data_IF_581915883341
#
_entry.id   IF_581915883341
#
_cell.length_a   1.000
_cell.length_b   1.000
_cell.length_c   1.000
_cell.angle_alpha   90.00
_cell.angle_beta   90.00
_cell.angle_gamma   90.00
#
_symmetry.space_group_name_H-M   'P 1'
#
loop_
_entity.id
_entity.type
_entity.pdbx_description
1 polymer ?
#
# COMPACT_ATOMS: atom_id res chain seq x y z
N UNK A 1 1.35 1.90 -17.18
CA UNK A 1 3.06 2.60 -16.95
C UNK A 1 3.35 1.19 -15.42
N UNK A 2 4.36 0.43 -15.98
CA UNK A 2 5.17 -0.52 -14.88
C UNK A 2 6.32 0.29 -14.17
N UNK A 3 5.94 0.11 -13.08
CA UNK A 3 7.09 0.97 -12.71
C UNK A 3 8.22 -0.11 -11.78
N UNK A 4 7.75 -1.29 -11.42
CA UNK A 4 8.65 -2.22 -11.12
C UNK A 4 8.11 -4.12 -10.96
N UNK A 5 9.11 -4.67 -11.23
CA UNK A 5 8.61 -6.18 -11.26
C UNK A 5 9.68 -6.72 -10.60
N UNK A 6 8.91 -7.99 -10.12
CA UNK A 6 9.50 -9.36 -8.92
C UNK A 6 9.16 -10.26 -9.96
N UNK A 7 9.61 -11.46 -8.91
CA UNK A 7 9.81 -12.80 -9.20
C UNK A 7 8.59 -12.94 -10.22
N UNK A 8 7.37 -12.89 -9.81
CA UNK A 8 6.20 -13.22 -9.92
C UNK A 8 5.30 -12.17 -10.16
N UNK A 9 5.26 -10.98 -9.89
CA UNK A 9 4.39 -10.05 -9.97
C UNK A 9 4.94 -8.64 -10.63
N UNK A 10 4.11 -8.01 -11.54
CA UNK A 10 4.08 -6.68 -11.86
C UNK A 10 3.47 -5.60 -11.04
N UNK A 11 4.02 -4.03 -10.84
CA UNK A 11 3.13 -3.26 -10.06
C UNK A 11 3.43 -1.88 -11.07
N UNK A 12 2.16 -1.47 -11.38
CA UNK A 12 2.23 -0.49 -12.63
C UNK A 12 1.27 0.65 -11.72
N UNK A 13 1.30 1.69 -12.24
CA UNK A 13 0.82 3.03 -11.78
C UNK A 13 -0.72 2.68 -12.35
N UNK A 14 -1.77 3.21 -11.15
CA UNK A 14 -2.95 2.94 -11.31
C UNK A 14 -3.84 3.79 -12.50
N UNK A 15 -4.37 4.05 -13.42
CA UNK A 15 -5.64 4.92 -14.22
C UNK A 15 -6.39 4.49 -14.17
N UNK A 16 -7.75 5.22 -14.74
CA UNK A 16 -9.01 5.20 -14.43
C UNK A 16 -9.39 3.92 -14.86
N UNK A 17 -8.68 3.26 -15.82
CA UNK A 17 -9.27 1.99 -16.29
C UNK A 17 -8.97 0.31 -15.21
N UNK A 18 -8.79 0.95 -13.86
CA UNK A 18 -8.64 0.17 -12.83
C UNK A 18 -9.89 0.04 -12.34
N UNK A 19 -10.97 0.86 -11.99
CA UNK A 19 -12.26 1.59 -11.32
C UNK A 19 -12.38 0.01 -11.03
N UNK A 20 -13.34 -0.95 -11.89
CA UNK A 20 -13.66 -2.26 -11.40
C UNK A 20 -12.55 -2.97 -10.28
N UNK A 21 -11.64 -2.83 -10.31
CA UNK A 21 -10.84 -3.71 -9.78
C UNK A 21 -10.82 -3.19 -8.30
N UNK A 22 -10.90 -2.09 -8.51
CA UNK A 22 -10.59 -0.70 -7.09
C UNK A 22 -11.86 -0.97 -5.99
N UNK A 23 -12.90 -0.95 -7.30
CA UNK A 23 -14.16 -1.20 -6.08
C UNK A 23 -14.56 -2.66 -5.73
N UNK A 24 -13.90 -3.78 -6.29
CA UNK A 24 -13.59 -4.80 -5.59
C UNK A 24 -13.20 -4.59 -4.23
N UNK A 25 -11.70 -4.35 -4.95
CA UNK A 25 -10.41 -4.51 -3.14
C UNK A 25 -10.94 -3.29 -2.50
N UNK A 26 -11.62 -2.26 -2.65
CA UNK A 26 -11.96 -1.05 -1.33
C UNK A 26 -12.92 -1.42 -0.44
N UNK A 27 -13.74 -2.65 -1.15
CA UNK A 27 -15.50 -2.94 -0.35
C UNK A 27 -15.13 -4.59 0.13
N UNK A 28 -13.78 -5.36 -0.24
CA UNK A 28 -13.73 -6.10 0.86
C UNK A 28 -13.64 -5.82 2.20
N UNK A 29 -14.67 -7.02 3.22
CA UNK A 29 -14.51 -6.59 4.62
C UNK A 29 -13.16 -6.66 5.29
N UNK A 30 -12.30 -7.11 4.91
CA UNK A 30 -10.83 -7.24 5.58
C UNK A 30 -10.20 -5.90 5.43
N UNK A 31 -10.41 -5.37 3.97
CA UNK A 31 -10.27 -3.42 3.80
C UNK A 31 -11.07 -2.94 4.69
N UNK A 32 -12.00 -2.68 4.63
CA UNK A 32 -13.14 -1.62 5.63
C UNK A 32 -12.95 -1.69 6.97
N UNK A 33 -12.51 -3.55 7.30
CA UNK A 33 -12.56 -3.18 8.69
C UNK A 33 -10.95 -2.30 9.31
N UNK A 34 -9.76 -3.16 8.46
CA UNK A 34 -8.27 -2.67 8.45
C UNK A 34 -7.80 -1.71 8.14
N UNK A 35 -8.29 -0.84 7.41
CA UNK A 35 -7.78 -0.08 6.73
C UNK A 35 -8.68 0.92 6.65
N UNK A 36 -10.40 1.08 6.61
CA UNK A 36 -11.37 1.81 6.86
C UNK A 36 -12.14 2.06 5.28
N UNK A 37 -13.22 2.67 5.51
CA UNK A 37 -14.19 3.15 4.49
C UNK A 37 -13.73 3.90 3.62
N UNK A 38 -13.87 3.70 2.28
CA UNK A 38 -13.16 5.03 1.47
C UNK A 38 -13.70 5.48 0.89
N UNK A 39 -15.52 4.91 0.89
CA UNK A 39 -16.69 5.81 0.48
C UNK A 39 -16.89 5.32 -0.99
N UNK A 40 -16.05 4.63 -2.01
CA UNK A 40 -16.10 4.31 -2.75
C UNK A 40 -17.17 2.40 -3.16
N UNK A 41 -18.00 2.77 -4.02
CA UNK A 41 -19.51 2.16 -4.05
C UNK A 41 -19.53 1.98 -5.66
N UNK A 42 -19.00 2.80 -6.68
CA UNK A 42 -19.69 2.88 -8.28
C UNK A 42 -18.50 3.24 -8.71
N UNK A 43 -17.86 2.85 -9.49
CA UNK A 43 -16.88 2.84 -11.00
C UNK A 43 -16.24 4.21 -11.07
N UNK A 44 -17.53 4.98 -11.14
CA UNK A 44 -17.41 6.48 -11.02
C UNK A 44 -16.30 7.60 -9.38
N UNK A 45 -17.08 6.51 -8.01
CA UNK A 45 -16.44 7.01 -6.97
C UNK A 45 -15.06 6.32 -7.31
N UNK A 46 -14.83 5.36 -7.82
CA UNK A 46 -13.03 4.26 -7.83
C UNK A 46 -12.51 5.29 -8.97
N UNK A 47 -12.90 5.77 -9.83
CA UNK A 47 -12.14 7.10 -10.61
C UNK A 47 -11.80 8.12 -9.34
N UNK A 48 -13.06 8.83 -9.45
CA UNK A 48 -12.62 9.84 -8.51
C UNK A 48 -11.40 9.51 -6.94
N UNK A 49 -11.62 8.44 -6.77
CA UNK A 49 -10.25 7.86 -5.70
C UNK A 49 -8.95 7.98 -6.16
N UNK A 50 -9.05 7.02 -7.15
CA UNK A 50 -7.44 6.80 -8.50
C UNK A 50 -7.43 8.66 -8.50
N UNK A 51 -8.06 9.19 -8.99
CA UNK A 51 -7.81 10.59 -9.08
C UNK A 51 -7.06 11.49 -8.28
N UNK A 52 -7.66 11.56 -7.39
CA UNK A 52 -7.16 12.71 -6.44
C UNK A 52 -6.37 11.68 -5.12
N UNK A 53 -6.42 10.53 -5.24
CA UNK A 53 -5.60 10.03 -4.31
C UNK A 53 -3.79 9.09 -5.64
N UNK A 54 -3.91 7.87 -5.64
CA UNK A 54 -2.75 7.11 -6.10
C UNK A 54 -2.13 8.63 -7.24
N UNK A 55 -3.05 8.20 -8.57
CA UNK A 55 -2.62 9.52 -9.35
C UNK A 55 -2.24 11.07 -9.12
N UNK A 56 -2.29 11.45 -8.03
CA UNK A 56 -2.26 12.46 -8.09
C UNK A 56 -1.31 12.81 -7.26
N UNK A 57 -0.96 11.38 -6.32
CA UNK A 57 0.77 11.24 -5.39
C UNK A 57 1.96 11.13 -6.54
N UNK A 58 1.09 10.17 -7.77
CA UNK A 58 2.32 10.20 -9.04
C UNK A 58 2.77 11.61 -9.26
N UNK A 59 2.49 12.64 -9.41
CA UNK A 59 2.74 14.02 -10.10
C UNK A 59 3.21 14.57 -9.08
N UNK A 60 2.82 14.50 -7.67
CA UNK A 60 3.31 15.63 -6.98
C UNK A 60 4.85 14.81 -5.86
N UNK A 61 4.56 13.70 -6.09
CA UNK A 61 5.91 13.14 -4.71
C UNK A 61 6.76 12.10 -6.35
N UNK A 62 6.02 11.60 -7.06
CA UNK A 62 6.76 10.72 -8.18
C UNK A 62 6.47 9.28 -7.60
N UNK A 63 5.97 9.06 -6.46
CA UNK A 63 5.32 7.70 -6.12
C UNK A 63 3.88 7.16 -5.70
N UNK A 64 3.47 6.79 -5.31
CA UNK A 64 1.88 6.25 -4.80
C UNK A 64 1.81 5.05 -4.47
N UNK A 65 0.81 4.69 -4.52
CA UNK A 65 0.26 3.19 -4.38
C UNK A 65 0.08 2.59 -5.48
N UNK A 66 0.41 1.44 -5.89
CA UNK A 66 0.94 0.79 -7.25
C UNK A 66 -0.14 -0.17 -7.42
N UNK A 67 -1.03 -0.60 -8.67
CA UNK A 67 -1.27 -1.80 -8.81
C UNK A 67 -0.69 -3.10 -8.87
N UNK A 68 -0.87 -4.16 -8.30
CA UNK A 68 -0.21 -5.15 -8.01
C UNK A 68 -1.09 -6.47 -8.69
N UNK A 69 -0.36 -6.82 -10.01
CA UNK A 69 -0.59 -8.10 -11.33
C UNK A 69 0.27 -8.96 -11.24
N UNK A 70 -0.14 -10.39 -11.23
CA UNK A 70 0.57 -11.34 -11.89
C UNK A 70 0.94 -11.14 -12.99
N UNK A 71 2.76 -11.95 -12.91
CA UNK A 71 3.55 -11.21 -14.44
C UNK A 71 2.66 -12.37 -15.52
N UNK A 72 1.81 -13.72 -14.63
CA UNK A 72 1.35 -14.64 -15.43
C UNK A 72 -0.31 -14.42 -15.71
N UNK A 73 -0.65 -13.92 -16.86
CA UNK A 73 -1.81 -13.24 -17.20
C UNK A 73 -2.31 -12.04 -16.96
N UNK A 74 -1.70 -11.57 -15.96
CA UNK A 74 -2.11 -10.33 -15.77
C UNK A 74 -3.08 -9.77 -14.71
N UNK A 75 -3.42 -10.35 -14.11
CA UNK A 75 -4.94 -10.61 -13.23
C UNK A 75 -4.11 -9.72 -11.94
N UNK A 76 -4.99 -8.62 -11.66
CA UNK A 76 -4.86 -8.14 -10.77
C UNK A 76 -4.92 -8.61 -9.10
N UNK A 77 -4.31 -8.21 -8.40
CA UNK A 77 -4.65 -9.15 -6.50
C UNK A 77 -4.62 -7.78 -5.77
N UNK A 78 -4.11 -6.75 -6.08
CA UNK A 78 -3.85 -6.25 -4.79
C UNK A 78 -3.36 -4.62 -5.02
N UNK A 79 -3.08 -3.71 -4.10
CA UNK A 79 -1.98 -2.64 -4.19
C UNK A 79 -0.98 -2.80 -3.16
N UNK A 80 0.37 -1.96 -3.58
CA UNK A 80 1.46 -2.01 -2.78
C UNK A 80 2.38 -0.86 -3.25
N UNK A 81 2.41 -0.46 -2.04
CA UNK A 81 3.39 1.83 -2.59
C UNK A 81 3.42 2.03 -1.14
N UNK A 82 4.27 3.63 -1.74
CA UNK A 82 4.22 4.22 -0.81
C UNK A 82 3.59 5.67 -0.94
N UNK A 83 3.41 6.46 0.49
CA UNK A 83 2.16 7.13 0.53
C UNK A 83 2.99 8.67 1.37
N UNK A 84 2.79 9.68 1.21
CA UNK A 84 3.13 10.90 2.00
C UNK A 84 1.85 11.28 2.39
N UNK A 85 1.96 11.11 4.13
CA UNK A 85 0.40 11.66 4.71
C UNK A 85 1.07 13.08 5.60
N UNK A 86 0.27 13.79 5.50
CA UNK A 86 -0.23 15.02 6.24
C UNK A 86 0.56 14.90 7.79
N UNK A 87 0.48 14.25 8.29
CA UNK A 87 0.44 13.89 10.11
C UNK A 87 1.56 12.64 10.34
N UNK A 88 2.21 12.21 9.08
CA UNK A 88 3.56 11.17 9.20
C UNK A 88 4.89 12.45 8.77
N UNK A 89 5.49 12.29 9.60
CA UNK A 89 7.14 13.11 9.02
C UNK A 89 7.88 12.02 7.96
N UNK A 90 7.80 10.81 8.07
CA UNK A 90 8.07 10.19 6.81
C UNK A 90 7.75 10.03 6.21
N UNK A 91 7.62 8.73 4.92
CA UNK A 91 6.74 8.15 3.94
C UNK A 91 6.56 6.70 4.16
N UNK A 92 5.41 7.00 4.23
CA UNK A 92 4.83 4.87 5.14
C UNK A 92 4.66 4.32 3.78
N UNK A 93 4.51 2.49 3.97
CA UNK A 93 4.41 1.84 2.73
C UNK A 93 2.91 1.12 3.05
N UNK A 94 2.51 0.97 2.44
CA UNK A 94 0.76 0.60 2.33
C UNK A 94 0.70 -0.42 1.35
N UNK A 95 0.23 -1.31 1.65
CA UNK A 95 -0.47 -2.83 0.97
C UNK A 95 -2.27 -3.19 1.47
N UNK A 96 -2.60 -3.94 0.67
CA UNK A 96 -4.16 -4.46 0.45
C UNK A 96 -4.01 -6.04 -0.34
N UNK A 97 -4.47 -7.02 -0.15
CA UNK A 97 -4.50 -7.90 -1.35
C UNK A 97 -5.60 -8.42 -1.24
N UNK A 98 -6.48 -9.03 -2.40
CA UNK A 98 -7.70 -9.93 -2.14
C UNK A 98 -7.88 -10.43 -1.35
N UNK A 99 -8.45 -11.42 -0.84
CA UNK A 99 -8.26 -12.42 0.18
C UNK A 99 -7.80 -13.89 -0.31
N UNK A 100 -8.59 -14.13 -1.89
CA UNK A 100 -8.33 -15.24 -2.64
C UNK A 100 -6.82 -15.68 -2.67
N UNK A 101 -5.87 -14.56 -2.71
CA UNK A 101 -4.53 -14.22 -3.03
C UNK A 101 -3.49 -14.11 -1.84
N UNK A 102 -4.10 -14.39 -0.26
CA UNK A 102 -3.38 -13.99 0.90
C UNK A 102 -3.01 -15.60 1.12
N UNK A 103 -1.55 -15.33 1.87
CA UNK A 103 -0.96 -16.71 2.48
C UNK A 103 0.08 -17.18 0.92
N UNK A 104 0.45 -16.76 0.06
CA UNK A 104 0.88 -17.13 -1.18
C UNK A 104 2.17 -16.30 -0.95
N UNK A 105 2.81 -15.69 -0.13
CA UNK A 105 3.73 -14.96 -0.13
C UNK A 105 3.65 -13.54 -0.71
N UNK A 106 2.79 -13.68 -1.55
CA UNK A 106 2.73 -12.01 -2.52
C UNK A 106 2.42 -10.24 -2.40
N UNK A 107 2.10 -10.34 -0.70
CA UNK A 107 2.13 -9.35 -0.25
C UNK A 107 3.59 -8.87 0.51
N UNK A 108 4.09 -9.94 0.76
CA UNK A 108 5.99 -9.95 1.02
C UNK A 108 7.02 -9.60 0.00
N UNK A 109 6.72 -10.23 -1.18
CA UNK A 109 7.12 -10.14 -2.42
C UNK A 109 7.22 -8.80 -2.55
N UNK A 110 5.66 -7.63 -2.93
CA UNK A 110 5.62 -6.64 -3.12
C UNK A 110 6.20 -5.84 -2.71
N UNK A 111 6.02 -5.40 -1.24
CA UNK A 111 6.62 -4.92 -0.33
C UNK A 111 8.23 -4.76 -0.22
N UNK A 112 8.61 -6.02 -0.13
CA UNK A 112 10.27 -6.25 -0.82
C UNK A 112 10.52 -5.49 -1.83
N UNK A 113 9.73 -5.51 -3.13
CA UNK A 113 10.09 -5.07 -3.92
C UNK A 113 9.97 -3.06 -4.08
N UNK A 114 9.26 -2.73 -3.22
CA UNK A 114 8.79 -1.73 -3.11
C UNK A 114 10.01 -0.78 -2.64
N UNK A 115 10.39 -1.71 -1.20
CA UNK A 115 11.41 -0.90 -0.16
C UNK A 115 12.63 -0.75 -1.03
N UNK A 116 12.88 -2.06 -2.10
CA UNK A 116 14.06 -1.97 -3.15
C UNK A 116 14.50 -0.76 -3.98
N UNK A 117 12.72 -0.29 -4.27
CA UNK A 117 13.04 0.57 -5.18
C UNK A 117 12.83 2.18 -4.21
N UNK A 118 12.07 2.20 -3.44
CA UNK A 118 12.62 3.25 -2.60
C UNK A 118 13.32 3.68 -2.26
N UNK A 119 14.41 2.78 -1.87
CA UNK A 119 16.08 2.66 -1.35
C UNK A 119 16.77 3.30 -2.88
N UNK A 120 16.69 2.36 -3.87
CA UNK A 120 17.59 2.33 -5.33
C UNK A 120 17.15 3.41 -5.81
N UNK A 121 15.71 3.42 -6.25
CA UNK A 121 15.34 5.01 -7.49
C UNK A 121 14.88 6.27 -6.78
N UNK A 122 14.27 5.83 -5.62
CA UNK A 122 13.73 7.24 -4.80
C UNK A 122 14.86 7.98 -3.33
N UNK A 123 15.72 7.32 -3.38
CA UNK A 123 16.61 7.28 -2.70
C UNK A 123 16.25 7.72 -1.36
N UNK A 124 15.13 7.13 -0.89
CA UNK A 124 14.72 7.43 0.61
C UNK A 124 15.75 6.93 1.48
N UNK A 125 15.57 6.80 2.51
CA UNK A 125 16.70 6.50 3.84
C UNK A 125 15.94 6.12 4.35
N UNK A 126 14.43 5.84 5.05
CA UNK A 126 13.51 5.71 5.81
C UNK A 126 11.96 5.62 5.47
N UNK A 127 11.67 4.38 5.87
CA UNK A 127 9.70 4.10 5.72
C UNK A 127 9.68 4.36 6.66
N UNK A 128 8.41 4.16 6.92
CA UNK A 128 7.16 3.92 8.02
C UNK A 128 6.44 3.02 7.94
N UNK A 129 5.73 2.27 8.37
CA UNK A 129 4.18 2.11 8.23
C UNK A 129 3.58 1.87 9.37
N UNK A 130 2.42 2.01 9.30
CA UNK A 130 0.77 1.85 10.02
C UNK A 130 -0.19 1.01 9.72
N UNK A 131 -0.43 0.23 11.19
CA UNK A 131 -1.66 -0.73 11.06
C UNK A 131 -2.63 -0.91 12.46
N UNK A 132 -3.49 -0.54 12.19
CA UNK A 132 -4.68 -1.36 13.22
C UNK A 132 -4.10 -1.97 14.20
N UNK A 133 -3.98 -1.67 15.23
CA UNK A 133 -3.82 -2.90 16.34
C UNK A 133 -3.93 -3.97 16.66
N UNK A 134 -5.21 -4.22 15.63
CA UNK A 134 -5.95 -5.48 16.06
C UNK A 134 -5.26 -6.89 14.34
N UNK A 135 -4.41 -6.22 13.73
CA UNK A 135 -4.02 -6.69 12.44
C UNK A 135 -3.02 -7.24 12.71
N UNK A 136 -2.88 -8.59 13.49
CA UNK A 136 -2.03 -9.26 13.22
C UNK A 136 -0.91 -9.55 12.06
N UNK A 137 -2.05 -10.26 11.22
CA UNK A 137 -0.92 -10.98 9.84
C UNK A 137 -0.30 -9.10 9.57
N UNK A 138 -0.50 -8.23 9.37
CA UNK A 138 0.34 -7.06 8.73
C UNK A 138 1.48 -6.84 9.63
N UNK A 139 1.36 -6.94 11.33
CA UNK A 139 2.14 -6.73 12.17
C UNK A 139 3.46 -7.79 11.63
N UNK A 140 2.96 -9.03 11.75
CA UNK A 140 4.02 -10.36 11.29
C UNK A 140 4.86 -9.93 9.99
N UNK A 141 3.83 -9.87 8.74
CA UNK A 141 4.71 -9.10 7.47
C UNK A 141 5.44 -7.83 7.63
N UNK A 142 5.13 -6.91 8.13
CA UNK A 142 6.11 -5.75 8.50
C UNK A 142 7.54 -6.64 9.50
N UNK A 143 7.36 -7.42 10.70
CA UNK A 143 8.49 -8.14 11.12
C UNK A 143 9.45 -8.63 10.12
N UNK A 144 8.36 -9.75 9.53
CA UNK A 144 9.49 -10.04 8.38
C UNK A 144 10.29 -9.15 7.31
N UNK A 145 9.74 -8.37 6.73
CA UNK A 145 10.27 -7.09 5.72
C UNK A 145 11.30 -5.81 7.20
N UNK A 146 11.83 -6.65 7.97
CA UNK A 146 12.24 -5.96 8.91
C UNK A 146 12.15 -4.74 9.48
N UNK A 147 11.02 -4.51 9.52
CA UNK A 147 10.28 -3.36 10.41
C UNK A 147 10.29 -3.47 11.79
N UNK A 148 10.41 -2.39 12.49
CA UNK A 148 10.75 -2.34 14.02
C UNK A 148 9.33 -1.62 14.69
N UNK A 149 8.55 -1.83 15.92
CA UNK A 149 7.65 -0.89 16.48
C UNK A 149 8.26 0.29 17.19
N UNK A 150 8.04 1.54 16.56
CA UNK A 150 8.47 2.52 17.39
C UNK A 150 7.23 3.31 18.48
N UNK A 151 6.07 2.90 18.13
CA UNK A 151 5.48 3.63 19.05
C UNK A 151 3.78 3.58 18.29
N UNK A 152 2.66 4.50 18.73
CA UNK A 152 1.89 4.87 18.62
C UNK A 152 1.50 6.14 18.03
N UNK A 153 0.47 6.13 16.41
CA UNK A 153 0.34 7.36 16.09
C UNK A 153 -1.17 7.43 15.30
N UNK A 154 -1.62 8.84 15.72
CA UNK A 154 -2.99 9.24 15.52
C UNK A 154 -2.98 10.09 14.44
N UNK A 155 -3.65 10.27 12.96
CA UNK A 155 -4.25 11.45 12.19
C UNK A 155 -4.46 12.50 12.65
N UNK A 156 -5.80 12.26 13.85
CA UNK A 156 -6.10 13.09 14.42
C UNK A 156 -6.92 13.21 15.90
N UNK A 157 -7.87 13.71 16.65
CA UNK A 157 -8.31 13.61 17.69
C UNK A 157 -9.35 12.36 18.08
N UNK A 158 -9.83 12.79 16.51
CA UNK A 158 -11.19 11.95 16.23
C UNK A 158 -10.68 10.43 15.65
N UNK A 159 -9.54 10.03 15.39
CA UNK A 159 -9.07 8.71 14.60
C UNK A 159 -8.71 7.91 15.59
N UNK A 160 -8.83 6.88 15.38
CA UNK A 160 -8.21 5.63 16.18
C UNK A 160 -6.65 5.67 16.38
N UNK A 161 -5.59 5.31 17.39
CA UNK A 161 -4.65 4.94 16.91
C UNK A 161 -4.50 3.95 16.17
N UNK A 162 -3.24 3.78 15.95
CA UNK A 162 -2.69 2.77 14.91
C UNK A 162 -1.32 2.72 15.61
N UNK A 163 -0.28 1.86 15.20
CA UNK A 163 0.80 1.58 15.37
C UNK A 163 1.68 1.41 14.57
N UNK A 164 3.14 2.75 14.96
CA UNK A 164 3.73 3.21 14.26
C UNK A 164 4.99 2.03 14.17
N UNK A 165 5.63 1.68 12.68
CA UNK A 165 6.76 0.92 12.46
C UNK A 165 7.29 1.53 12.16
N UNK A 166 8.85 1.33 11.53
CA UNK A 166 10.21 1.86 10.65
C UNK A 166 10.84 0.84 10.21
N UNK A 167 11.52 1.45 8.93
CA UNK A 167 12.73 0.56 8.96
C UNK A 167 13.24 1.60 8.44
N UNK A 168 14.71 1.74 8.70
CA UNK A 168 15.37 2.18 7.98
C UNK A 168 16.05 1.57 6.74
N UNK A 169 16.52 2.22 5.46
CA UNK A 169 16.69 1.65 4.34
C UNK A 169 18.15 1.05 4.05
N UNK A 170 19.09 2.05 4.67
CA UNK A 170 20.12 2.46 4.12
C UNK A 170 20.90 1.65 5.47
N UNK A 171 22.02 0.89 5.54
CA UNK A 171 22.71 0.22 7.01
C UNK A 171 23.53 1.70 7.58
#
# INVERSE_FOLDING_TARGET
MTVLETARLTLHRFCTDDAAFVVELLNEPSFLRYIGDKGVRSEADACRYLEAGPMASYERFGFGLYRVGLKEGGEPIGMCGLLKRDWLADVDIGFAFLPRFWRRGYAFEASAGVLLHARDALGLERVVAITSPDNEASMALLGKLGFRLEGMARASEKEAEVRLFARELRP
#
